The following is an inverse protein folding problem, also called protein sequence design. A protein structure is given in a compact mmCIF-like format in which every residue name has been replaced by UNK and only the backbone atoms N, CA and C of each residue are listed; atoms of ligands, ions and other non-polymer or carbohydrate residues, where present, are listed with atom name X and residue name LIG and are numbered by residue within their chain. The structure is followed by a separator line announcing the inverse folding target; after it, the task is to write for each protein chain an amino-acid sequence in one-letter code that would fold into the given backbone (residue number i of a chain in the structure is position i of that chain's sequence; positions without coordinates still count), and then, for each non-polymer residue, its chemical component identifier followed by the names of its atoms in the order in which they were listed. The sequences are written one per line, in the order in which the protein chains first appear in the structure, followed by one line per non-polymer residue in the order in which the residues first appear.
data_IF_410919724852
#
_entry.id   IF_410919724852
#
_cell.length_a   1.000
_cell.length_b   1.000
_cell.length_c   1.000
_cell.angle_alpha   90.00
_cell.angle_beta   90.00
_cell.angle_gamma   90.00
#
_symmetry.space_group_name_H-M   'P 1'
#
loop_
_entity.id
_entity.type
_entity.pdbx_description
1 polymer ?
#
# COMPACT_ATOMS: atom_id res chain seq x y z
N UNK A 1 14.56 -0.67 19.62
CA UNK A 1 13.71 -0.62 18.97
C UNK A 1 13.91 0.13 17.76
N UNK A 2 14.38 1.35 17.30
CA UNK A 2 14.76 1.77 16.16
C UNK A 2 15.58 0.88 15.49
N UNK A 3 16.54 0.64 15.82
CA UNK A 3 17.69 -0.58 15.26
C UNK A 3 17.06 -1.62 14.74
N UNK A 4 15.96 -2.21 15.13
CA UNK A 4 15.29 -3.58 14.88
C UNK A 4 14.04 -2.90 14.14
N UNK A 5 13.50 -1.92 14.10
CA UNK A 5 12.56 -1.58 12.45
C UNK A 5 13.92 -1.13 11.26
N UNK A 6 14.98 -0.91 12.01
CA UNK A 6 15.74 -0.09 10.47
C UNK A 6 16.17 -1.50 9.52
N UNK A 7 16.58 -2.34 10.84
CA UNK A 7 17.12 -3.95 10.37
C UNK A 7 15.97 -4.59 9.16
N UNK A 8 14.71 -4.63 10.06
CA UNK A 8 13.42 -5.34 9.16
C UNK A 8 13.27 -4.63 8.44
N UNK A 9 13.15 -2.87 7.92
CA UNK A 9 13.35 -2.41 6.47
C UNK A 9 14.60 -2.68 5.95
N UNK A 10 15.44 -2.83 6.07
CA UNK A 10 16.60 -2.97 5.22
C UNK A 10 16.80 -4.69 4.61
N UNK A 11 16.04 -5.58 5.61
CA UNK A 11 15.86 -7.16 5.06
C UNK A 11 14.89 -7.01 4.26
N UNK A 12 13.54 -6.48 4.50
CA UNK A 12 12.67 -6.32 3.54
C UNK A 12 12.75 -6.08 2.49
N UNK A 13 13.77 -4.47 1.95
CA UNK A 13 13.56 -4.13 0.72
C UNK A 13 15.06 -4.23 0.30
N UNK A 14 15.82 -5.32 1.03
CA UNK A 14 17.35 -5.79 0.10
C UNK A 14 17.04 -6.11 -1.30
N UNK A 15 18.13 -6.16 -1.90
CA UNK A 15 18.31 -6.69 -3.20
C UNK A 15 18.39 -8.34 -2.96
N UNK A 16 19.35 -8.55 -1.79
CA UNK A 16 19.35 -10.58 -1.59
C UNK A 16 18.04 -11.14 -0.59
N UNK A 17 17.91 -11.65 -1.48
CA UNK A 17 16.69 -12.77 -1.55
C UNK A 17 16.88 -13.44 0.07
N UNK A 18 17.80 -13.98 0.41
CA UNK A 18 18.05 -14.48 1.94
C UNK A 18 17.95 -13.78 2.39
N UNK A 19 17.87 -12.46 2.75
CA UNK A 19 17.92 -11.53 4.07
C UNK A 19 15.81 -11.62 3.92
N UNK A 20 15.44 -11.06 2.41
CA UNK A 20 14.05 -11.09 2.23
C UNK A 20 13.66 -12.33 3.22
N UNK A 21 13.92 -13.87 3.10
CA UNK A 21 13.60 -14.89 3.22
C UNK A 21 13.81 -15.10 5.04
N UNK A 22 14.60 -14.02 5.44
CA UNK A 22 14.82 -13.87 7.14
C UNK A 22 14.16 -13.13 7.72
N UNK A 23 13.23 -12.49 6.81
CA UNK A 23 12.05 -11.27 7.70
C UNK A 23 10.95 -12.29 8.39
N UNK A 24 10.60 -13.31 8.31
CA UNK A 24 9.86 -14.05 9.09
C UNK A 24 10.02 -14.39 10.48
N UNK A 25 11.39 -15.20 10.13
CA UNK A 25 11.94 -15.39 11.62
C UNK A 25 12.39 -14.01 12.79
N UNK A 26 12.62 -13.05 12.22
CA UNK A 26 13.34 -11.95 12.60
C UNK A 26 11.73 -11.23 12.95
N UNK A 27 10.92 -11.43 12.40
CA UNK A 27 9.72 -10.32 13.14
C UNK A 27 9.33 -10.41 14.19
N UNK A 28 8.93 -12.02 15.34
CA UNK A 28 9.09 -12.42 16.21
C UNK A 28 9.85 -11.50 17.46
N UNK A 29 11.12 -10.72 17.10
CA UNK A 29 11.35 -9.70 18.10
C UNK A 29 10.84 -8.45 17.81
N UNK A 30 9.87 -8.04 16.91
CA UNK A 30 9.40 -6.90 16.86
C UNK A 30 8.20 -7.29 17.39
N UNK A 31 7.16 -8.05 17.33
CA UNK A 31 6.35 -8.05 18.17
C UNK A 31 6.24 -8.26 19.44
N UNK A 32 7.71 -9.12 20.29
CA UNK A 32 8.19 -8.83 21.60
C UNK A 32 8.22 -7.60 22.00
N UNK A 33 9.12 -6.49 21.36
CA UNK A 33 9.44 -5.14 21.53
C UNK A 33 8.00 -4.12 21.67
N UNK A 34 7.00 -4.70 20.69
CA UNK A 34 5.40 -3.64 20.43
C UNK A 34 4.35 -4.20 21.88
N UNK A 35 4.39 -5.28 21.89
CA UNK A 35 3.80 -5.86 23.69
C UNK A 35 4.73 -4.94 24.91
N UNK A 36 5.90 -4.96 24.65
CA UNK A 36 6.67 -4.77 26.11
C UNK A 36 6.48 -3.04 26.13
N UNK A 37 6.54 -2.42 24.92
CA UNK A 37 6.03 -0.76 24.74
C UNK A 37 4.83 -1.03 25.50
N UNK A 38 3.92 -1.73 24.58
CA UNK A 38 2.00 -1.15 25.45
C UNK A 38 2.41 -1.01 26.72
N UNK A 39 2.82 -1.77 27.26
CA UNK A 39 3.25 -1.61 28.75
C UNK A 39 3.70 -0.04 29.42
N UNK A 40 4.85 0.40 28.28
CA UNK A 40 5.42 1.72 28.57
C UNK A 40 4.94 3.02 28.97
N UNK A 41 3.83 2.94 27.77
CA UNK A 41 2.88 3.86 27.60
C UNK A 41 1.90 3.97 28.48
N UNK A 42 1.85 3.43 29.72
CA UNK A 42 1.17 3.58 30.65
C UNK A 42 -0.21 3.17 30.28
N UNK A 43 -0.51 2.34 29.76
CA UNK A 43 -1.74 1.47 29.58
C UNK A 43 -1.57 0.18 30.01
N UNK A 44 -2.74 -0.31 30.57
CA UNK A 44 -2.93 -1.53 30.74
C UNK A 44 -2.94 -2.23 29.98
N UNK A 45 -3.08 -3.72 30.06
CA UNK A 45 -3.16 -4.66 29.13
C UNK A 45 -4.37 -4.63 28.28
N UNK A 46 -5.29 -3.94 29.12
CA UNK A 46 -6.67 -3.62 28.22
C UNK A 46 -6.65 -2.57 28.04
N UNK A 47 -5.70 -1.41 27.23
CA UNK A 47 -5.91 -0.03 26.86
C UNK A 47 -6.40 1.00 28.14
N UNK A 48 -6.26 0.57 29.22
CA UNK A 48 -6.92 1.57 30.15
C UNK A 48 -5.66 2.96 30.66
N UNK A 49 -5.39 3.83 30.68
CA UNK A 49 -4.96 4.92 31.42
C UNK A 49 -4.69 4.27 32.43
N UNK A 50 -3.48 4.21 33.09
CA UNK A 50 -3.16 4.15 34.23
C UNK A 50 -2.24 5.32 34.93
N UNK A 51 -3.49 5.67 35.95
CA UNK A 51 -3.55 7.06 36.59
C UNK A 51 -2.21 7.09 37.73
N UNK A 52 -1.55 5.78 37.95
CA UNK A 52 -0.35 6.08 38.78
C UNK A 52 0.68 6.31 37.78
N UNK A 53 0.93 8.15 37.59
CA UNK A 53 2.15 8.79 37.14
C UNK A 53 1.95 10.13 36.72
N UNK A 54 2.03 11.06 37.76
CA UNK A 54 2.14 12.57 36.99
C UNK A 54 2.69 12.75 35.81
N UNK A 55 1.20 13.10 35.03
CA UNK A 55 1.65 13.03 32.79
C UNK A 55 2.96 13.46 32.97
N UNK A 56 3.61 12.93 32.27
CA UNK A 56 4.87 13.29 31.45
C UNK A 56 4.65 14.64 30.29
N UNK A 57 3.43 15.06 30.76
CA UNK A 57 2.76 16.21 30.03
C UNK A 57 3.14 17.63 30.27
N UNK A 58 4.31 17.72 31.63
CA UNK A 58 3.93 18.55 32.08
C UNK A 58 5.96 18.85 31.84
N UNK A 59 6.76 17.91 31.01
CA UNK A 59 7.61 18.24 30.90
C UNK A 59 8.20 17.90 29.50
N UNK A 60 8.51 18.69 28.25
CA UNK A 60 8.61 18.64 27.20
C UNK A 60 9.80 17.67 26.49
N UNK A 61 10.82 17.45 27.38
CA UNK A 61 11.50 16.45 27.10
C UNK A 61 11.19 14.64 27.13
N UNK A 62 10.14 14.81 28.58
CA UNK A 62 9.30 13.36 28.92
C UNK A 62 8.51 13.30 27.89
N UNK A 63 7.68 14.43 27.23
CA UNK A 63 6.75 13.94 26.64
C UNK A 63 7.21 13.57 25.46
N UNK A 64 8.20 14.24 24.30
CA UNK A 64 8.48 13.75 23.12
C UNK A 64 9.03 12.79 22.49
N UNK A 65 9.77 12.21 24.13
CA UNK A 65 10.50 10.67 23.97
C UNK A 65 9.10 9.88 23.88
N UNK A 66 8.24 9.99 25.18
CA UNK A 66 6.55 9.31 24.80
C UNK A 66 6.02 9.25 23.41
N UNK A 67 6.15 10.41 23.15
CA UNK A 67 5.57 10.47 21.71
C UNK A 67 6.46 10.06 20.69
N UNK A 68 7.63 10.11 20.49
CA UNK A 68 8.86 9.09 19.45
C UNK A 68 8.65 7.94 19.64
N UNK A 69 8.01 7.14 20.78
CA UNK A 69 8.18 5.68 20.78
C UNK A 69 6.83 5.66 20.48
N UNK A 70 5.92 5.95 21.09
CA UNK A 70 4.47 5.99 20.09
C UNK A 70 4.40 6.12 18.47
N UNK A 71 5.02 7.25 18.13
CA UNK A 71 5.41 7.30 16.54
C UNK A 71 6.06 6.00 15.88
N UNK A 72 7.17 5.22 16.49
CA UNK A 72 7.53 4.05 16.41
C UNK A 72 6.96 3.11 16.78
N UNK A 73 6.00 2.85 16.97
CA UNK A 73 5.40 1.58 16.94
C UNK A 73 3.88 1.65 16.18
N UNK A 74 3.69 3.07 15.61
CA UNK A 74 2.56 3.51 14.61
C UNK A 74 3.51 2.43 13.11
N UNK A 75 4.59 2.66 13.15
CA UNK A 75 5.99 2.87 12.23
C UNK A 75 6.16 1.26 11.30
N UNK A 76 6.05 0.99 13.01
CA UNK A 76 6.24 -0.75 12.85
C UNK A 76 4.73 -1.37 12.23
N UNK A 77 3.87 -1.11 12.81
CA UNK A 77 2.43 -1.10 12.62
C UNK A 77 2.39 -1.07 10.98
N UNK A 78 2.59 0.26 10.56
CA UNK A 78 2.88 0.51 8.69
C UNK A 78 3.53 -0.80 8.29
N UNK A 79 4.66 -1.21 8.65
CA UNK A 79 5.60 -1.63 8.24
C UNK A 79 5.24 -3.58 8.02
N UNK A 80 4.07 -3.64 9.30
CA UNK A 80 3.47 -4.84 9.55
C UNK A 80 2.37 -5.38 8.45
N UNK A 81 2.00 -4.09 7.86
CA UNK A 81 0.42 -3.99 7.21
C UNK A 81 1.45 -4.15 5.54
N UNK A 82 2.03 -3.82 5.27
CA UNK A 82 2.73 -3.77 4.03
C UNK A 82 3.42 -5.04 3.48
N UNK A 83 4.01 -5.73 4.72
CA UNK A 83 4.69 -6.97 4.80
C UNK A 83 3.71 -7.99 4.10
N UNK A 84 2.25 -7.82 4.61
CA UNK A 84 1.20 -8.51 4.67
C UNK A 84 0.64 -8.57 3.42
N UNK A 85 1.00 -6.90 2.90
CA UNK A 85 0.11 -6.58 1.41
C UNK A 85 1.43 -7.29 0.14
N UNK A 86 1.98 -6.96 0.29
CA UNK A 86 3.40 -7.36 -0.51
C UNK A 86 3.95 -8.95 -0.48
N UNK A 87 3.77 -9.61 1.08
CA UNK A 87 4.33 -10.62 0.64
C UNK A 87 3.65 -12.26 1.00
N UNK A 88 2.25 -11.64 1.46
CA UNK A 88 0.88 -12.48 1.69
C UNK A 88 1.23 -13.17 3.22
N UNK A 89 2.75 -12.58 3.96
CA UNK A 89 2.76 -13.22 4.97
C UNK A 89 1.99 -12.53 6.53
N UNK A 90 1.82 -13.56 7.66
CA UNK A 90 1.05 -13.11 8.81
C UNK A 90 1.45 -11.51 9.34
N UNK A 91 0.67 -10.88 9.40
CA UNK A 91 0.75 -9.76 10.30
C UNK A 91 0.94 -10.39 11.62
N UNK A 92 1.98 -9.62 12.41
CA UNK A 92 2.31 -9.88 14.01
C UNK A 92 1.58 -8.75 14.86
N UNK A 93 1.52 -7.30 14.62
CA UNK A 93 1.13 -6.58 15.33
C UNK A 93 -0.60 -6.61 15.65
N UNK A 94 -0.82 -7.25 16.88
CA UNK A 94 -2.39 -7.28 17.37
C UNK A 94 -2.83 -5.61 17.16
N UNK A 95 -4.42 -6.79 17.77
CA UNK A 95 -5.91 -5.60 17.60
C UNK A 95 -5.64 -4.74 18.58
N UNK A 96 -5.18 -5.35 20.16
CA UNK A 96 -5.02 -4.80 21.14
C UNK A 96 -4.01 -3.85 21.45
N UNK A 97 -3.02 -3.73 20.14
CA UNK A 97 -2.35 -2.45 20.48
C UNK A 97 -2.90 -1.44 19.83
N UNK A 98 -3.91 -1.76 18.91
CA UNK A 98 -4.20 0.00 18.20
C UNK A 98 -5.56 0.77 19.81
N UNK A 99 -5.51 -0.09 21.02
CA UNK A 99 -5.85 0.44 22.17
C UNK A 99 -4.91 1.30 22.74
N UNK A 100 -3.62 1.73 22.00
CA UNK A 100 -2.80 2.91 22.41
C UNK A 100 -2.71 4.10 21.83
N UNK A 101 -2.24 4.96 22.71
CA UNK A 101 -3.24 6.75 21.93
C UNK A 101 -2.52 6.61 20.91
N UNK A 102 -3.10 7.39 19.50
CA UNK A 102 -3.34 7.86 18.34
C UNK A 102 -2.05 8.80 19.26
N UNK A 103 -1.31 8.90 17.90
CA UNK A 103 -0.06 10.15 17.71
C UNK A 103 -0.69 11.60 17.75
N UNK A 104 -0.15 12.27 18.75
CA UNK A 104 -0.63 14.04 18.36
C UNK A 104 -0.47 14.57 17.09
N UNK A 105 -0.95 15.62 17.25
CA UNK A 105 -1.13 16.31 15.81
C UNK A 105 0.27 17.07 15.88
N UNK A 106 0.65 16.84 14.29
CA UNK A 106 1.86 17.91 13.93
C UNK A 106 1.80 19.08 14.85
N UNK A 107 1.27 20.11 15.04
CA UNK A 107 1.44 21.25 15.59
C UNK A 107 2.09 20.88 17.00
N UNK A 108 2.08 20.04 17.80
CA UNK A 108 2.54 19.68 18.78
C UNK A 108 3.95 18.70 19.25
N UNK A 109 3.90 17.78 17.58
CA UNK A 109 4.95 17.49 17.27
C UNK A 109 6.40 18.23 16.96
N UNK A 110 5.62 19.05 15.99
CA UNK A 110 6.55 19.69 15.80
C UNK A 110 7.11 21.00 16.17
N UNK A 111 6.29 20.93 17.21
CA UNK A 111 7.06 22.30 18.10
C UNK A 111 8.52 22.32 18.72
N UNK A 112 9.40 23.14 18.42
CA UNK A 112 10.86 23.51 18.27
C UNK A 112 11.58 23.74 19.89
N UNK A 113 10.50 24.08 20.64
CA UNK A 113 11.16 24.24 21.87
C UNK A 113 9.99 24.40 22.96
N UNK A 114 10.46 24.01 24.44
CA UNK A 114 9.28 23.67 25.66
C UNK A 114 7.87 25.20 25.21
N UNK A 115 8.03 25.94 25.09
CA UNK A 115 7.42 27.29 24.99
C UNK A 115 6.75 27.27 24.00
N UNK A 116 7.14 26.66 22.67
CA UNK A 116 6.12 26.78 21.88
C UNK A 116 5.02 25.44 21.94
N UNK A 117 5.94 24.21 22.32
CA UNK A 117 4.69 23.23 22.79
C UNK A 117 3.65 23.26 24.18
N UNK A 118 3.80 24.32 25.23
CA UNK A 118 3.08 24.32 26.31
C UNK A 118 2.08 25.17 25.66
N UNK A 119 2.24 26.70 24.60
CA UNK A 119 1.49 26.92 24.17
C UNK A 119 -0.07 26.02 23.13
N UNK A 120 0.78 25.76 22.60
CA UNK A 120 -0.27 24.46 22.02
C UNK A 120 -1.39 23.65 22.97
N UNK A 121 -0.41 23.32 23.87
CA UNK A 121 -1.00 22.32 24.82
C UNK A 121 -2.23 22.13 25.32
N UNK A 122 -2.53 23.62 25.65
CA UNK A 122 -4.02 24.01 26.44
C UNK A 122 -5.07 24.41 25.81
N UNK A 123 -4.56 23.77 24.16
CA UNK A 123 -5.82 23.34 23.35
C UNK A 123 -6.75 22.65 23.67
N UNK A 124 -7.56 22.35 23.94
CA UNK A 124 -9.00 21.38 24.11
C UNK A 124 -9.00 19.76 23.26
N UNK A 125 -8.45 20.23 22.41
CA UNK A 125 -8.22 19.31 21.11
C UNK A 125 -7.04 18.40 21.39
N UNK A 126 -6.53 18.52 22.32
CA UNK A 126 -5.18 17.47 22.77
C UNK A 126 -4.95 16.37 23.83
N UNK A 127 -6.63 15.76 23.91
CA UNK A 127 -6.12 15.04 24.73
C UNK A 127 -6.23 13.39 24.06
N UNK A 128 -4.91 12.76 25.00
CA UNK A 128 -4.59 11.36 24.23
C UNK A 128 -5.91 10.62 24.19
N UNK A 129 -6.49 10.13 23.06
CA UNK A 129 -7.14 9.47 23.08
C UNK A 129 -6.78 8.01 22.05
N UNK A 130 -7.66 6.82 22.26
CA UNK A 130 -7.28 5.57 21.90
C UNK A 130 -7.25 5.66 20.53
N UNK A 131 -6.37 5.05 19.38
CA UNK A 131 -6.50 5.24 17.60
C UNK A 131 -7.63 4.21 17.56
N UNK A 132 -7.86 3.06 17.90
CA UNK A 132 -9.56 2.52 17.56
C UNK A 132 -10.62 3.38 18.05
N UNK A 133 -10.62 3.99 18.69
CA UNK A 133 -11.32 5.29 19.05
C UNK A 133 -12.03 6.30 18.10
N UNK A 134 -10.61 6.77 17.28
CA UNK A 134 -10.22 7.52 16.12
C UNK A 134 -10.63 7.14 14.99
N UNK A 135 -10.44 5.51 14.97
CA UNK A 135 -11.02 4.81 13.74
C UNK A 135 -12.31 4.39 13.78
N UNK A 136 -13.05 4.62 14.82
CA UNK A 136 -13.99 4.33 14.81
C UNK A 136 -14.81 5.39 14.64
N UNK A 137 -14.49 6.57 15.24
CA UNK A 137 -15.47 8.17 15.11
C UNK A 137 -15.15 7.99 13.66
N UNK A 138 -13.91 8.17 12.92
CA UNK A 138 -13.82 8.26 11.28
C UNK A 138 -15.03 6.97 10.74
N UNK A 139 -15.23 6.33 10.97
CA UNK A 139 -16.06 5.14 10.52
C UNK A 139 -17.42 5.33 10.39
N UNK A 140 -17.99 6.41 11.94
CA UNK A 140 -18.80 6.61 11.89
C UNK A 140 -19.60 7.93 11.58
N UNK A 141 -18.41 8.90 11.41
CA UNK A 141 -18.30 10.48 10.71
C UNK A 141 -18.28 10.84 9.36
N UNK A 142 -17.27 9.93 9.02
CA UNK A 142 -16.71 9.62 7.41
C UNK A 142 -15.79 11.23 7.42
N UNK A 143 -15.49 11.39 8.59
CA UNK A 143 -14.82 13.06 8.49
C UNK A 143 -13.30 12.69 9.27
N UNK A 144 -12.23 12.78 8.53
CA UNK A 144 -10.69 13.27 9.10
C UNK A 144 -10.60 14.44 9.87
N UNK A 145 -10.51 14.31 11.10
CA UNK A 145 -10.17 15.68 11.80
C UNK A 145 -8.86 15.94 12.19
N UNK A 146 -8.09 15.15 11.38
CA UNK A 146 -6.84 15.61 11.39
C UNK A 146 -6.13 15.85 10.06
N UNK A 147 -5.64 16.62 9.62
CA UNK A 147 -5.30 16.98 8.11
C UNK A 147 -3.95 16.44 7.57
N UNK A 148 -3.05 15.93 8.82
CA UNK A 148 -1.36 15.52 8.41
C UNK A 148 -1.14 14.18 7.94
N UNK A 149 0.00 14.23 7.07
CA UNK A 149 0.10 13.09 6.44
C UNK A 149 0.16 11.43 7.18
N UNK A 150 0.91 11.52 8.08
CA UNK A 150 1.23 10.92 9.19
C UNK A 150 -0.40 10.05 9.07
N UNK A 151 -1.02 10.84 9.67
CA UNK A 151 -2.50 10.03 10.02
C UNK A 151 -3.18 9.36 9.39
N UNK A 152 -3.47 10.51 7.99
CA UNK A 152 -4.02 9.76 6.94
C UNK A 152 -3.25 8.66 6.27
N UNK A 153 -2.26 8.13 6.57
CA UNK A 153 -1.69 6.96 6.71
C UNK A 153 -1.73 6.17 7.33
N UNK A 154 -1.78 6.59 8.99
CA UNK A 154 -2.82 5.49 10.07
C UNK A 154 -3.98 5.16 9.74
N UNK A 155 -4.70 5.90 9.20
CA UNK A 155 -6.11 5.54 9.03
C UNK A 155 -6.55 4.58 7.91
N UNK A 156 -5.50 4.83 6.91
CA UNK A 156 -5.21 4.26 5.41
C UNK A 156 -5.50 2.70 5.86
N UNK A 157 -4.13 2.42 7.06
CA UNK A 157 -3.80 1.28 7.02
C UNK A 157 -4.39 0.30 8.32
N UNK A 158 -5.25 1.21 9.14
CA UNK A 158 -6.56 0.76 10.39
C UNK A 158 -7.05 0.13 8.90
N UNK A 159 -7.81 1.12 8.01
CA UNK A 159 -9.09 0.46 7.80
C UNK A 159 -8.53 -0.63 6.67
N UNK A 160 -7.52 -0.57 6.12
CA UNK A 160 -7.26 -1.98 5.48
C UNK A 160 -6.57 -3.17 6.32
N UNK A 161 -6.62 -2.68 7.61
CA UNK A 161 -6.46 -3.62 8.33
C UNK A 161 -7.89 -4.70 8.97
N UNK A 162 -8.59 -3.81 8.98
CA UNK A 162 -9.92 -4.11 9.36
C UNK A 162 -10.59 -4.65 7.72
N UNK A 163 -10.46 -4.36 6.69
CA UNK A 163 -10.77 -4.54 5.10
C UNK A 163 -11.51 -6.39 5.44
N UNK A 164 -11.16 -7.23 5.45
CA UNK A 164 -11.40 -8.34 5.46
C UNK A 164 -12.87 -8.42 6.89
N UNK A 165 -13.36 -7.88 7.67
CA UNK A 165 -13.80 -7.57 8.68
C UNK A 165 -15.30 -6.74 8.04
N UNK A 166 -14.54 -5.46 7.69
CA UNK A 166 -15.41 -4.25 7.07
C UNK A 166 -16.06 -4.56 5.65
N UNK A 167 -17.32 -4.85 5.59
CA UNK A 167 -17.50 -4.27 4.05
C UNK A 167 -17.54 -3.01 3.17
N UNK A 168 -17.59 -2.19 3.96
CA UNK A 168 -17.76 -0.78 3.84
C UNK A 168 -15.84 0.05 3.70
N UNK A 169 -15.12 -0.79 3.60
CA UNK A 169 -13.67 -0.32 3.38
C UNK A 169 -13.34 0.04 2.23
N UNK A 170 -13.67 -0.01 0.86
CA UNK A 170 -13.45 0.85 -0.41
C UNK A 170 -14.33 2.19 -0.20
N UNK A 171 -15.13 2.55 0.62
CA UNK A 171 -15.44 3.50 0.88
C UNK A 171 -14.78 4.46 2.11
N UNK A 172 -14.03 3.84 3.06
CA UNK A 172 -13.19 4.43 3.38
C UNK A 172 -11.92 4.62 2.89
N UNK A 173 -11.45 4.11 2.37
CA UNK A 173 -10.63 4.65 1.50
C UNK A 173 -10.58 5.23 0.18
N UNK A 174 -11.36 5.47 0.09
CA UNK A 174 -11.93 6.45 -0.96
C UNK A 174 -11.90 7.78 -0.13
N UNK A 175 -12.38 7.95 0.68
CA UNK A 175 -12.38 9.31 1.42
C UNK A 175 -11.25 9.71 1.45
N UNK A 176 -10.19 8.91 2.27
CA UNK A 176 -8.79 8.81 2.34
C UNK A 176 -8.45 9.34 1.25
N UNK A 177 -8.26 8.77 0.40
CA UNK A 177 -7.94 8.96 -0.99
C UNK A 177 -7.91 10.25 -1.70
N UNK A 178 -9.21 10.80 -1.61
CA UNK A 178 -9.73 12.03 -1.96
C UNK A 178 -8.86 13.18 -1.18
N UNK A 179 -8.76 12.76 0.55
CA UNK A 179 -8.19 13.72 1.44
C UNK A 179 -6.61 14.10 1.14
N UNK A 180 -5.96 12.68 0.98
CA UNK A 180 -4.73 12.80 0.47
C UNK A 180 -4.59 13.89 -0.70
N UNK A 181 -4.86 13.81 -1.31
CA UNK A 181 -4.81 14.88 -2.58
C UNK A 181 -5.24 16.10 -2.01
N UNK A 182 -6.00 16.37 -1.12
CA UNK A 182 -5.48 17.75 -0.26
C UNK A 182 -4.10 18.28 0.18
N UNK A 183 -3.76 17.06 0.94
CA UNK A 183 -2.73 17.51 1.84
C UNK A 183 -1.17 18.44 0.78
N UNK A 184 -0.84 18.97 2.09
CA UNK A 184 0.36 20.20 1.64
C UNK A 184 1.16 19.20 0.89
N UNK A 185 1.83 19.33 -0.57
CA UNK A 185 2.70 18.47 -1.34
C UNK A 185 4.06 18.54 -0.66
N UNK A 186 4.12 17.25 -0.25
CA UNK A 186 5.47 16.68 0.19
C UNK A 186 5.81 15.25 -0.16
N UNK A 187 6.95 15.02 0.30
CA UNK A 187 7.56 13.63 -0.26
C UNK A 187 6.56 12.59 0.71
N UNK A 188 6.07 12.57 2.16
CA UNK A 188 5.37 11.72 2.81
C UNK A 188 3.99 11.99 2.51
N UNK A 189 3.38 13.34 1.78
CA UNK A 189 1.79 13.33 1.51
C UNK A 189 1.93 12.46 -0.01
N UNK A 190 2.93 12.44 -0.86
CA UNK A 190 2.54 11.88 -2.18
C UNK A 190 2.79 10.01 -2.13
N UNK A 191 3.70 9.68 -0.69
CA UNK A 191 4.03 8.36 -0.37
C UNK A 191 2.47 7.58 0.00
N UNK A 192 1.43 8.49 0.93
CA UNK A 192 0.33 8.37 1.11
C UNK A 192 -0.43 8.31 -0.01
N UNK A 193 -0.32 8.99 -0.90
CA UNK A 193 -1.56 8.97 -1.94
C UNK A 193 -0.98 7.89 -2.70
N UNK A 194 0.05 7.22 -2.92
CA UNK A 194 0.65 6.53 -3.98
C UNK A 194 0.46 5.17 -2.57
N UNK A 195 0.18 4.88 -1.87
CA UNK A 195 0.25 3.69 -0.74
C UNK A 195 -1.47 3.45 -0.41
N UNK A 196 -2.66 4.16 -0.74
CA UNK A 196 -3.41 4.77 -0.27
C UNK A 196 -4.31 3.94 -1.47
N UNK A 197 -3.83 4.22 -2.54
CA UNK A 197 -4.11 2.99 -4.17
C UNK A 197 -3.84 1.81 -4.05
N UNK A 198 -2.35 1.65 -4.06
CA UNK A 198 -2.13 0.14 -3.29
C UNK A 198 -2.82 -0.58 -2.31
N UNK A 199 -3.00 0.34 -0.72
CA UNK A 199 -3.93 -0.87 -0.19
C UNK A 199 -5.81 -1.20 -1.02
N UNK A 200 -5.81 -0.02 -1.53
CA UNK A 200 -7.25 -0.53 -2.67
C UNK A 200 -6.75 -1.24 -3.48
N UNK A 201 -5.98 -1.18 -4.06
CA UNK A 201 -5.92 -2.59 -4.94
C UNK A 201 -5.39 -4.06 -4.21
N UNK A 202 -5.17 -3.91 -3.04
CA UNK A 202 -4.74 -5.24 -2.12
C UNK A 202 -6.26 -5.62 -1.09
N UNK A 203 -6.76 -5.13 -1.46
CA UNK A 203 -8.53 -5.57 -0.65
C UNK A 203 -8.84 -6.66 -1.96
N UNK A 204 -8.61 -6.53 -3.35
CA UNK A 204 -9.50 -6.60 -4.35
C UNK A 204 -7.74 -8.10 -5.48
N UNK A 205 -6.58 -8.02 -4.96
CA UNK A 205 -5.66 -8.24 -6.19
C UNK A 205 -5.38 -9.87 -5.20
N UNK A 206 -5.31 -10.74 -5.95
CA UNK A 206 -4.58 -11.93 -5.64
C UNK A 206 -3.14 -11.80 -5.55
N UNK A 207 -2.60 -11.50 -4.59
CA UNK A 207 -1.19 -10.86 -4.78
C UNK A 207 -0.25 -12.21 -5.54
N UNK A 208 -0.17 -13.13 -4.60
CA UNK A 208 0.48 -14.77 -4.77
C UNK A 208 0.23 -15.42 -5.77
N UNK A 209 -0.83 -15.17 -6.60
CA UNK A 209 -0.74 -15.56 -8.17
C UNK A 209 -0.26 -14.27 -8.71
N UNK A 210 -0.30 -13.24 -8.70
CA UNK A 210 0.31 -12.43 -9.33
C UNK A 210 1.94 -12.50 -9.21
N UNK A 211 2.71 -13.13 -8.71
CA UNK A 211 3.71 -13.22 -8.99
C UNK A 211 4.39 -14.49 -9.41
N UNK A 212 3.65 -15.60 -9.08
CA UNK A 212 3.31 -16.85 -10.03
C UNK A 212 2.84 -16.67 -11.21
N UNK A 213 2.36 -15.66 -11.65
CA UNK A 213 1.85 -15.61 -13.40
C UNK A 213 3.41 -14.69 -13.77
N UNK A 214 4.01 -14.36 -13.04
CA UNK A 214 5.52 -14.17 -13.98
C UNK A 214 6.56 -14.91 -13.89
N UNK A 215 6.09 -16.17 -13.15
CA UNK A 215 7.16 -17.36 -13.18
C UNK A 215 7.85 -17.34 -12.08
N UNK A 216 7.55 -16.61 -11.40
CA UNK A 216 8.38 -16.20 -9.74
C UNK A 216 7.96 -17.92 -8.92
N UNK A 217 9.07 -18.89 -8.41
CA UNK A 217 8.74 -19.51 -7.34
C UNK A 217 7.55 -20.69 -8.07
N UNK A 218 7.69 -20.79 -9.02
CA UNK A 218 6.45 -21.71 -9.80
C UNK A 218 6.92 -22.10 -11.09
N UNK A 219 6.86 -23.86 -11.50
CA UNK A 219 7.25 -24.45 -12.58
C UNK A 219 6.29 -24.45 -13.82
N UNK A 220 6.13 -24.45 -15.14
CA UNK A 220 5.61 -24.68 -16.22
C UNK A 220 4.09 -24.96 -15.70
N UNK A 221 3.26 -26.06 -14.84
CA UNK A 221 2.23 -26.91 -14.76
C UNK A 221 1.57 -25.81 -13.44
N UNK A 222 2.38 -25.53 -12.42
CA UNK A 222 1.75 -24.60 -11.66
C UNK A 222 1.45 -23.07 -12.41
N UNK A 223 1.89 -22.95 -13.17
CA UNK A 223 1.73 -21.44 -13.95
C UNK A 223 0.58 -21.33 -14.56
N UNK A 224 0.73 -22.45 -15.53
CA UNK A 224 -0.70 -22.72 -16.72
C UNK A 224 -2.03 -22.69 -15.65
N UNK A 225 -2.21 -23.59 -14.28
CA UNK A 225 -3.31 -23.06 -13.34
C UNK A 225 -3.66 -21.68 -13.00
N UNK A 226 -2.57 -21.38 -12.38
CA UNK A 226 -2.65 -19.67 -12.19
C UNK A 226 -3.04 -19.11 -13.16
N UNK A 227 -2.77 -19.39 -14.21
CA UNK A 227 -3.26 -18.15 -15.57
C UNK A 227 -4.76 -18.43 -15.58
N UNK A 228 -4.96 -20.17 -15.73
CA UNK A 228 -6.76 -20.10 -15.63
C UNK A 228 -7.57 -19.41 -14.44
N UNK A 229 -6.90 -19.42 -13.13
CA UNK A 229 -7.40 -18.85 -12.18
C UNK A 229 -7.43 -17.07 -12.36
N UNK A 230 -6.45 -16.98 -12.77
CA UNK A 230 -6.33 -15.41 -13.15
C UNK A 230 -7.20 -15.12 -14.24
N UNK A 231 -7.16 -15.71 -14.89
CA UNK A 231 -8.14 -15.04 -16.52
C UNK A 231 -9.89 -15.52 -15.89
N UNK A 232 -10.16 -16.26 -14.85
CA UNK A 232 -11.70 -16.41 -14.18
C UNK A 232 -11.42 -14.85 -13.70
N UNK A 233 -10.51 -14.82 -12.64
CA UNK A 233 -10.50 -13.81 -11.67
C UNK A 233 -10.84 -12.17 -12.63
N UNK A 234 -9.81 -12.42 -13.41
CA UNK A 234 -10.21 -10.88 -14.39
C UNK A 234 -11.34 -10.64 -15.14
N UNK A 235 -11.74 -11.66 -15.51
CA UNK A 235 -13.72 -11.88 -15.93
C UNK A 235 -14.56 -11.40 -15.07
N UNK A 236 -14.20 -11.56 -13.76
CA UNK A 236 -15.17 -11.28 -12.57
C UNK A 236 -15.28 -10.24 -12.50
N UNK A 237 -16.08 -8.98 -12.99
CA UNK A 237 -15.67 -7.28 -13.62
C UNK A 237 -15.35 -6.43 -12.92
N UNK A 238 -16.15 -6.42 -11.34
CA UNK A 238 -16.26 -5.29 -10.12
C UNK A 238 -14.85 -4.82 -9.40
N UNK A 239 -14.41 -6.16 -9.15
CA UNK A 239 -13.38 -6.51 -8.12
C UNK A 239 -12.11 -6.22 -9.22
N UNK A 240 -11.95 -7.29 -10.19
CA UNK A 240 -10.57 -6.85 -11.06
C UNK A 240 -10.26 -5.89 -11.68
N UNK A 241 -11.53 -4.94 -12.08
CA UNK A 241 -11.78 -3.53 -12.65
C UNK A 241 -11.05 -2.83 -11.72
N UNK A 242 -11.46 -2.78 -10.23
CA UNK A 242 -11.58 -2.10 -9.38
C UNK A 242 -9.78 -2.16 -9.15
N UNK A 243 -9.78 -3.06 -8.78
CA UNK A 243 -7.99 -3.45 -8.47
C UNK A 243 -6.86 -2.87 -9.39
N UNK A 244 -7.51 -3.21 -10.77
CA UNK A 244 -6.66 -2.22 -12.34
C UNK A 244 -6.27 -1.12 -11.85
N UNK A 245 -7.66 -0.13 -11.84
CA UNK A 245 -7.84 1.38 -11.45
C UNK A 245 -6.72 1.53 -10.89
N UNK A 246 -6.81 0.70 -9.51
CA UNK A 246 -6.17 1.67 -8.31
C UNK A 246 -4.40 1.16 -8.36
N UNK A 247 -3.80 0.03 -9.05
CA UNK A 247 -2.83 -0.26 -10.20
C UNK A 247 -2.32 0.95 -10.90
N UNK A 248 -3.51 1.21 -11.58
CA UNK A 248 -3.06 2.32 -12.65
C UNK A 248 -2.50 3.25 -11.48
N UNK A 249 -3.12 3.83 -10.98
CA UNK A 249 -3.20 5.18 -10.45
C UNK A 249 -1.79 5.00 -9.40
N UNK A 250 -1.35 3.95 -8.96
CA UNK A 250 -0.35 3.98 -7.63
C UNK A 250 0.79 3.49 -8.92
N UNK A 251 1.08 3.41 -9.74
CA UNK A 251 1.45 3.13 -11.27
C UNK A 251 2.00 4.19 -11.52
N UNK A 252 1.23 4.87 -12.09
CA UNK A 252 1.50 6.26 -12.78
C UNK A 252 1.82 7.46 -11.78
N UNK A 253 1.35 7.22 -10.37
CA UNK A 253 1.98 8.29 -9.89
C UNK A 253 3.46 7.87 -9.00
N UNK A 254 3.55 6.96 -9.17
CA UNK A 254 4.94 6.62 -8.41
C UNK A 254 6.20 6.93 -10.02
N UNK A 255 5.39 6.37 -11.04
CA UNK A 255 6.56 6.61 -11.86
C UNK A 255 6.66 8.35 -11.92
N UNK A 256 5.45 8.98 -11.97
CA UNK A 256 5.67 10.52 -12.28
C UNK A 256 6.08 11.14 -11.07
N UNK A 257 6.08 10.85 -9.55
CA UNK A 257 6.64 11.59 -8.51
C UNK A 257 7.10 10.50 -7.16
N UNK A 258 8.53 10.15 -7.70
CA UNK A 258 8.74 9.28 -6.67
C UNK A 258 9.67 10.18 -5.57
N UNK A 259 8.83 9.21 -4.06
CA UNK A 259 8.71 9.90 -2.98
C UNK A 259 10.06 9.45 -2.24
N UNK A 260 10.47 8.74 -2.60
CA UNK A 260 11.94 7.66 -1.91
C UNK A 260 11.01 6.97 -0.93
N UNK A 261 9.55 6.37 -1.07
CA UNK A 261 9.25 5.63 0.00
C UNK A 261 9.43 4.15 0.00
N UNK A 262 9.62 3.15 0.80
CA UNK A 262 9.93 2.21 1.15
C UNK A 262 9.13 1.02 0.30
N UNK A 263 7.89 1.40 0.32
CA UNK A 263 6.35 0.91 -0.26
C UNK A 263 6.72 0.89 -2.10
N UNK A 264 7.12 1.90 -2.55
CA UNK A 264 7.42 1.82 -3.68
C UNK A 264 8.06 1.46 -4.89
N UNK A 265 9.24 0.23 -4.41
CA UNK A 265 9.34 -0.71 -5.06
C UNK A 265 8.34 -1.83 -5.47
N UNK A 266 8.32 -2.54 -4.26
CA UNK A 266 7.02 -3.49 -4.12
C UNK A 266 6.08 -3.23 -4.82
N UNK A 267 5.24 -2.22 -3.81
CA UNK A 267 3.89 -2.07 -4.36
C UNK A 267 4.09 -1.24 -6.27
N UNK A 268 5.13 -0.60 -6.51
CA UNK A 268 5.24 -0.53 -8.37
C UNK A 268 5.48 -2.03 -9.01
N UNK A 269 5.94 -2.89 -8.63
CA UNK A 269 5.91 -4.42 -8.78
C UNK A 269 4.84 -4.88 -9.10
N UNK A 270 4.16 -5.36 -8.05
CA UNK A 270 2.73 -5.57 -8.43
C UNK A 270 1.91 -4.79 -9.05
N UNK A 271 1.48 -3.78 -9.01
CA UNK A 271 1.10 -2.71 -9.98
C UNK A 271 1.16 -3.11 -11.10
N UNK A 272 2.37 -3.34 -11.58
CA UNK A 272 2.86 -4.17 -13.26
C UNK A 272 2.53 -5.14 -13.21
N UNK A 273 2.60 -5.90 -12.42
CA UNK A 273 2.13 -7.11 -12.86
C UNK A 273 0.56 -7.72 -12.96
N UNK A 274 0.27 -6.67 -12.21
CA UNK A 274 -1.40 -6.36 -12.21
C UNK A 274 -1.89 -6.34 -13.79
N UNK A 275 -1.21 -4.84 -14.17
CA UNK A 275 -1.44 -4.32 -15.22
C UNK A 275 -1.18 -5.49 -16.19
N UNK A 276 -0.05 -6.07 -16.32
CA UNK A 276 0.70 -6.77 -17.03
C UNK A 276 -0.49 -8.41 -17.58
N UNK A 277 -0.87 -8.69 -16.52
CA UNK A 277 -1.46 -9.91 -16.58
C UNK A 277 -2.96 -9.70 -17.20
N UNK A 278 -3.50 -8.16 -16.78
CA UNK A 278 -4.64 -7.98 -17.43
C UNK A 278 -4.35 -7.51 -18.94
N UNK A 279 -3.16 -7.32 -19.34
CA UNK A 279 -3.01 -7.32 -20.99
C UNK A 279 -3.11 -8.62 -21.43
N UNK A 280 -2.21 -9.80 -20.52
CA UNK A 280 -2.11 -10.93 -21.41
C UNK A 280 -3.45 -11.69 -21.25
N UNK A 281 -4.02 -11.70 -20.03
CA UNK A 281 -5.12 -12.58 -19.51
C UNK A 281 -6.37 -11.91 -19.84
N UNK A 282 -6.76 -10.61 -20.09
CA UNK A 282 -7.89 -9.88 -19.97
C UNK A 282 -8.70 -10.17 -21.74
N UNK A 283 -10.00 -10.07 -21.22
CA UNK A 283 -10.60 -10.10 -22.91
C UNK A 283 -10.92 -8.88 -23.71
N UNK A 284 -10.32 -9.07 -24.93
CA UNK A 284 -9.70 -7.86 -25.81
C UNK A 284 -10.97 -7.87 -26.47
N UNK A 285 -11.86 -6.58 -26.82
CA UNK A 285 -13.24 -6.17 -27.44
C UNK A 285 -12.61 -7.18 -28.76
N UNK A 286 -14.06 -8.05 -29.25
CA UNK A 286 -14.06 -7.88 -30.42
C UNK A 286 -14.89 -6.82 -31.29
N UNK A 287 -14.04 -5.84 -31.61
CA UNK A 287 -14.39 -5.13 -32.62
C UNK A 287 -12.98 -4.54 -33.81
N UNK A 288 -13.70 -4.05 -34.94
CA UNK A 288 -12.50 -4.04 -36.23
C UNK A 288 -11.84 -2.17 -35.65
N UNK A 289 -12.40 -1.50 -34.65
CA UNK A 289 -11.52 -0.15 -34.54
C UNK A 289 -11.65 -0.28 -33.32
N UNK A 290 -10.74 -0.05 -32.34
CA UNK A 290 -10.72 -0.24 -31.14
C UNK A 290 -11.18 1.58 -30.55
N UNK A 291 -10.96 2.57 -31.43
CA UNK A 291 -10.97 3.79 -31.30
C UNK A 291 -12.64 4.42 -31.78
N UNK A 292 -13.35 3.16 -31.53
CA UNK A 292 -14.91 3.41 -32.31
C UNK A 292 -15.24 3.10 -30.26
N UNK A 293 -14.35 2.49 -29.70
CA UNK A 293 -14.55 2.44 -27.77
C UNK A 293 -14.88 3.82 -27.18
N UNK A 294 -15.46 3.78 -25.88
CA UNK A 294 -15.37 5.20 -25.21
C UNK A 294 -14.09 4.38 -24.53
N UNK A 295 -13.27 5.74 -24.43
CA UNK A 295 -11.88 5.38 -23.74
C UNK A 295 -12.21 5.89 -22.27
N UNK A 296 -11.67 4.80 -21.72
CA UNK A 296 -11.32 4.50 -19.99
C UNK A 296 -9.88 4.78 -19.66
N UNK A 297 -9.71 5.83 -19.31
CA UNK A 297 -8.02 6.36 -18.50
C UNK A 297 -7.97 6.07 -17.52
N UNK A 298 -7.04 5.14 -17.04
CA UNK A 298 -7.09 4.13 -15.97
C UNK A 298 -6.35 5.06 -14.77
N UNK A 299 -5.35 6.20 -15.35
CA UNK A 299 -4.82 6.71 -14.09
C UNK A 299 -5.30 8.01 -14.32
N UNK A 300 -6.44 8.76 -14.69
CA UNK A 300 -6.52 9.99 -14.53
C UNK A 300 -8.21 10.56 -13.63
N UNK A 301 -8.89 8.97 -13.28
CA UNK A 301 -9.89 9.76 -12.34
C UNK A 301 -10.95 9.68 -12.84
N UNK A 302 -11.06 10.13 -14.10
CA UNK A 302 -12.70 10.54 -14.90
C UNK A 302 -13.85 10.08 -15.16
N UNK A 303 -14.49 10.76 -15.70
CA UNK A 303 -15.82 10.42 -16.46
C UNK A 303 -15.74 8.82 -16.89
N UNK A 304 -16.64 7.93 -16.98
CA UNK A 304 -16.69 6.50 -17.42
C UNK A 304 -16.32 5.38 -16.64
N UNK A 305 -15.44 5.99 -15.61
CA UNK A 305 -14.84 4.92 -14.39
C UNK A 305 -15.63 3.89 -14.13
N UNK A 306 -16.79 4.60 -12.84
CA UNK A 306 -18.05 3.90 -12.06
C UNK A 306 -18.04 3.21 -12.96
N UNK A 307 -19.04 3.77 -14.14
CA UNK A 307 -19.81 3.21 -15.16
C UNK A 307 -19.16 2.09 -15.71
N UNK A 308 -18.03 2.04 -16.34
CA UNK A 308 -17.16 0.83 -16.39
C UNK A 308 -17.00 -0.04 -15.47
N UNK A 309 -16.81 0.37 -14.28
CA UNK A 309 -16.89 -1.22 -13.21
C UNK A 309 -17.64 -1.53 -13.00
N UNK A 310 -19.04 -1.12 -13.20
CA UNK A 310 -20.19 -1.52 -13.11
C UNK A 310 -20.96 -1.93 -13.68
N UNK A 311 -21.07 -1.73 -15.23
CA UNK A 311 -21.58 -1.83 -16.46
C UNK A 311 -20.41 -3.16 -17.28
N UNK A 312 -21.31 -4.04 -17.87
CA UNK A 312 -20.70 -5.12 -18.43
C UNK A 312 -20.21 -4.02 -19.97
N UNK A 313 -19.99 -3.19 -20.04
CA UNK A 313 -19.25 -2.54 -21.56
C UNK A 313 -17.55 -2.56 -21.90
N UNK A 314 -17.73 -3.10 -23.47
CA UNK A 314 -16.38 -2.71 -24.04
C UNK A 314 -15.94 -1.54 -24.45
N UNK A 315 -14.88 -1.24 -23.47
CA UNK A 315 -14.60 0.09 -23.10
C UNK A 315 -12.75 0.24 -24.17
N UNK A 316 -11.94 1.07 -24.51
CA UNK A 316 -10.89 1.71 -24.82
C UNK A 316 -9.96 1.68 -23.87
N UNK A 317 -9.20 0.71 -22.79
CA UNK A 317 -8.60 1.21 -21.74
C UNK A 317 -7.14 2.12 -21.95
N UNK A 318 -6.73 3.32 -21.63
CA UNK A 318 -5.70 4.12 -22.24
C UNK A 318 -4.82 4.23 -20.48
N UNK A 319 -3.47 4.21 -20.86
CA UNK A 319 -2.42 4.33 -19.15
C UNK A 319 -1.27 5.07 -19.92
N UNK A 320 -1.46 6.40 -19.43
CA UNK A 320 -0.54 7.00 -19.63
C UNK A 320 0.91 6.39 -19.88
N UNK A 321 1.94 6.15 -20.88
CA UNK A 321 3.20 5.63 -21.37
C UNK A 321 3.34 4.57 -22.06
N UNK A 322 2.23 3.93 -21.57
CA UNK A 322 1.73 2.63 -21.99
C UNK A 322 0.78 2.96 -23.33
N UNK A 323 -0.08 3.34 -23.54
CA UNK A 323 -1.36 3.82 -24.63
C UNK A 323 -2.63 2.52 -24.43
N UNK A 324 -2.96 2.15 -25.53
CA UNK A 324 -3.94 1.58 -25.18
C UNK A 324 -3.82 0.00 -24.88
N UNK A 325 -4.28 -0.57 -23.68
CA UNK A 325 -4.08 -1.29 -23.48
C UNK A 325 -3.72 -2.90 -24.10
N UNK A 326 -5.15 -2.86 -25.00
CA UNK A 326 -5.64 -4.13 -26.24
C UNK A 326 -4.50 -3.94 -27.14
N UNK A 327 -3.65 -3.00 -27.23
CA UNK A 327 -2.65 -3.23 -28.83
C UNK A 327 -1.86 -4.40 -28.32
N UNK A 328 -0.96 -4.71 -29.44
CA UNK A 328 0.06 -5.90 -29.11
C UNK A 328 1.40 -5.46 -28.85
N UNK A 329 1.56 -3.92 -28.84
CA UNK A 329 2.86 -3.56 -28.11
C UNK A 329 2.95 -2.78 -26.69
N UNK A 330 1.07 -3.13 -26.24
CA UNK A 330 1.08 -2.85 -24.71
C UNK A 330 1.68 -3.32 -23.73
N UNK A 331 1.93 -4.55 -23.67
CA UNK A 331 2.89 -5.28 -22.57
C UNK A 331 4.65 -4.71 -22.56
N UNK A 332 4.84 -4.83 -23.82
CA UNK A 332 6.29 -4.63 -23.98
C UNK A 332 6.51 -2.87 -23.63
N UNK A 333 5.45 -2.22 -23.85
CA UNK A 333 5.73 -0.70 -23.43
C UNK A 333 5.34 -0.60 -21.94
N UNK A 334 4.49 -1.31 -21.11
CA UNK A 334 4.37 -1.49 -19.99
C UNK A 334 5.82 -1.49 -19.01
N UNK A 335 6.88 -2.71 -19.88
CA UNK A 335 7.46 -3.72 -19.51
C UNK A 335 8.52 -2.48 -19.10
N UNK A 336 9.01 -2.25 -20.17
CA UNK A 336 9.71 -0.89 -20.63
C UNK A 336 9.79 0.17 -19.62
N UNK A 337 9.20 0.83 -19.55
CA UNK A 337 8.38 2.15 -18.72
C UNK A 337 8.62 1.56 -16.80
N UNK A 338 8.39 0.63 -16.69
CA UNK A 338 8.01 -0.14 -15.48
C UNK A 338 9.53 -0.32 -15.30
N UNK A 339 10.43 -0.77 -16.07
CA UNK A 339 11.84 -1.60 -15.54
C UNK A 339 12.45 -0.12 -15.13
N UNK A 340 12.50 0.67 -16.57
CA UNK A 340 13.08 2.26 -16.27
C UNK A 340 12.51 3.04 -15.02
N UNK A 341 11.87 3.18 -14.51
CA UNK A 341 11.13 3.49 -13.67
C UNK A 341 11.90 2.82 -11.71
N UNK A 342 11.72 1.72 -12.11
CA UNK A 342 12.40 0.98 -10.92
C UNK A 342 13.55 0.76 -10.82
N UNK A 343 14.48 0.79 -12.12
CA UNK A 343 16.01 1.68 -12.19
C UNK A 343 16.58 2.28 -11.52
N UNK A 344 15.31 3.79 -11.59
CA UNK A 344 15.61 4.95 -10.91
C UNK A 344 15.08 5.18 -9.45
N UNK A 345 14.26 3.98 -8.95
CA UNK A 345 14.15 4.37 -7.12
C UNK A 345 15.25 4.21 -6.25
N UNK A 346 15.09 4.92 -5.24
CA UNK A 346 16.01 5.24 -4.36
C UNK A 346 16.46 3.88 -3.84
N UNK A 347 15.38 2.70 -3.93
CA UNK A 347 15.72 1.69 -2.90
C UNK A 347 16.80 0.46 -3.48
N UNK A 348 17.93 -0.25 -3.09
CA UNK A 348 18.67 -1.21 -3.32
C UNK A 348 17.98 -2.26 -4.16
N UNK A 349 16.54 -2.68 -3.52
CA UNK A 349 16.25 -3.60 -4.27
C UNK A 349 15.34 -3.82 -5.40
N UNK A 350 15.55 -2.17 -5.53
CA UNK A 350 14.58 -1.76 -7.22
C UNK A 350 15.03 -2.00 -8.57
N UNK A 351 16.71 -1.93 -8.51
CA UNK A 351 17.57 -2.67 -9.82
C UNK A 351 17.41 -4.26 -9.92
N UNK A 352 17.24 -4.53 -9.08
CA UNK A 352 17.04 -6.32 -8.91
C UNK A 352 15.93 -6.30 -8.96
N UNK A 353 14.95 -5.87 -8.99
CA UNK A 353 13.94 -6.26 -9.06
C UNK A 353 12.92 -5.94 -10.77
N UNK A 354 14.04 -5.06 -11.20
CA UNK A 354 13.55 -4.44 -12.37
C UNK A 354 14.68 -5.52 -13.43
N UNK A 355 15.48 -5.93 -12.89
CA UNK A 355 16.26 -7.07 -13.93
C UNK A 355 15.72 -8.62 -13.18
N UNK A 356 14.89 -8.94 -12.17
CA UNK A 356 14.03 -10.58 -12.75
C UNK A 356 12.61 -9.88 -13.22
N UNK A 357 12.35 -9.02 -13.66
CA UNK A 357 11.05 -8.69 -14.19
C UNK A 357 11.57 -8.65 -15.64
N UNK A 358 12.37 -7.82 -16.36
CA UNK A 358 12.63 -8.52 -17.57
C UNK A 358 13.44 -9.71 -17.85
N UNK A 359 13.77 -10.21 -17.45
CA UNK A 359 13.59 -11.75 -17.35
C UNK A 359 12.59 -12.38 -17.70
N UNK A 360 11.89 -12.48 -16.51
CA UNK A 360 10.65 -12.82 -16.51
C UNK A 360 9.44 -12.49 -17.90
N UNK A 361 9.85 -11.71 -18.00
CA UNK A 361 8.58 -11.00 -19.27
C UNK A 361 9.27 -11.42 -20.67
N UNK A 362 10.52 -11.64 -21.00
CA UNK A 362 11.45 -12.42 -21.84
C UNK A 362 10.95 -14.29 -21.99
N UNK A 363 11.02 -14.62 -20.70
CA UNK A 363 10.59 -16.46 -20.40
C UNK A 363 9.30 -16.58 -20.74
N UNK A 364 8.50 -15.43 -20.45
CA UNK A 364 6.70 -15.70 -20.78
C UNK A 364 6.33 -15.54 -21.97
N UNK A 365 6.75 -14.96 -22.96
CA UNK A 365 7.02 -15.03 -24.84
C UNK A 365 7.63 -15.73 -25.23
N UNK A 366 8.73 -16.29 -24.39
CA UNK A 366 9.12 -17.92 -25.20
C UNK A 366 8.27 -19.43 -24.58
N UNK A 367 7.97 -19.20 -23.65
CA UNK A 367 6.91 -20.45 -23.33
C UNK A 367 5.93 -20.49 -24.31
N UNK A 368 5.47 -19.31 -24.65
CA UNK A 368 4.17 -18.83 -25.67
C UNK A 368 4.68 -19.55 -26.75
N UNK A 369 5.66 -19.56 -27.07
CA UNK A 369 5.96 -19.92 -28.89
C UNK A 369 6.26 -21.76 -29.12
N UNK A 370 6.45 -22.06 -27.62
CA UNK A 370 6.69 -23.27 -27.75
C UNK A 370 5.47 -24.68 -27.42
N UNK A 371 4.36 -24.23 -27.50
CA UNK A 371 3.27 -24.56 -27.54
C UNK A 371 3.26 -25.54 -28.97
N UNK A 372 3.16 -26.92 -28.92
CA UNK A 372 3.28 -28.10 -30.25
C UNK A 372 2.17 -27.47 -31.22
N UNK A 373 2.89 -27.57 -32.63
CA UNK A 373 1.75 -27.82 -33.44
C UNK A 373 0.61 -28.76 -33.65
N UNK A 374 -0.90 -28.31 -33.89
CA UNK A 374 -1.82 -29.44 -33.68
C UNK A 374 -1.38 -30.46 -33.57
#
# INVERSE_FOLDING_TARGET
MQAVLLNQLGMMFAPETTLTEAVPTTRALLETLCRRMACYTNFDAFGRLLETEKSGQDNWADWIKKESLRRLFYSVWILDCQYSCFWSGLGIVTIDCLKLPAPFHPTLWEASCQETWKKHQDMPFFKPVPFQTVLFEFYRTQKIENSDPFNTLLLSIGVKYHAEKLNRAPIYLGILQDHAKTLPPSRLSGAVESLSHLLSMFIYSPVQELYAFSGWRVDTTQRAIIHARLRTWIRSKSEARTALIHASNAWSMIRKRKTGAQHETMGFLVATLLIWAWIELGNRPEVDDMDLLVTVRLDEGKDHMKEWINNNEDRRLYLGGVGCLWDKGAGRRLLHESTNTLDGLDWPAAPVVASILREHYKSFHQVATVSPPS
#
